data_IF_119937816142
#
_entry.id   IF_119937816142
#
_cell.length_a   1.000
_cell.length_b   1.000
_cell.length_c   1.000
_cell.angle_alpha   90.00
_cell.angle_beta   90.00
_cell.angle_gamma   90.00
#
_symmetry.space_group_name_H-M   'P 1'
#
loop_
_entity.id
_entity.type
_entity.pdbx_description
1 polymer ?
#
# COMPACT_ATOMS: atom_id res chain seq x y z
N UNK A 1 -6.71 -8.97 -13.82
CA UNK A 1 -5.82 -10.39 -13.99
C UNK A 1 -5.86 -11.08 -12.82
N UNK A 2 -5.42 -11.74 -12.83
CA UNK A 2 -5.56 -13.22 -11.51
C UNK A 2 -3.88 -12.98 -10.99
N UNK A 3 -3.27 -12.00 -10.66
CA UNK A 3 -2.50 -12.28 -9.57
C UNK A 3 -2.66 -13.88 -8.68
N UNK A 4 -1.80 -15.02 -9.55
CA UNK A 4 -1.93 -15.95 -8.96
C UNK A 4 -0.79 -15.58 -7.70
N UNK A 5 -1.42 -14.83 -6.19
CA UNK A 5 -0.09 -15.03 -5.02
C UNK A 5 0.44 -16.67 -5.04
N UNK A 6 1.06 -16.98 -5.40
CA UNK A 6 2.05 -18.37 -5.40
C UNK A 6 1.92 -18.72 -4.17
N UNK A 7 1.27 -19.11 -3.25
CA UNK A 7 1.37 -19.10 -1.93
C UNK A 7 2.74 -19.30 -1.29
N UNK A 8 3.25 -18.17 -0.67
CA UNK A 8 4.74 -18.64 -0.08
C UNK A 8 4.87 -19.26 1.56
N UNK A 9 4.24 -20.54 1.18
CA UNK A 9 4.12 -21.54 2.00
C UNK A 9 5.68 -22.62 1.32
N UNK A 10 6.89 -21.56 1.89
CA UNK A 10 7.54 -21.91 1.98
C UNK A 10 8.80 -20.73 2.26
N UNK A 11 8.99 -20.55 3.44
CA UNK A 11 9.82 -19.62 3.80
C UNK A 11 11.49 -20.06 3.74
N UNK A 12 11.84 -20.09 2.37
CA UNK A 12 13.11 -20.05 2.09
C UNK A 12 13.80 -18.70 2.86
N UNK A 13 14.28 -19.06 3.89
CA UNK A 13 15.83 -17.72 3.93
C UNK A 13 16.30 -17.44 3.21
N UNK A 14 16.74 -17.64 1.58
CA UNK A 14 17.59 -17.31 0.73
C UNK A 14 17.13 -16.61 -0.18
N UNK A 15 16.13 -16.19 0.17
CA UNK A 15 14.81 -15.27 -0.84
C UNK A 15 15.59 -13.99 -0.91
N UNK A 16 16.70 -13.88 -1.96
CA UNK A 16 17.36 -12.32 -1.58
C UNK A 16 16.08 -11.48 -1.94
N UNK A 17 16.80 -10.30 -1.16
CA UNK A 17 15.89 -9.24 -1.16
C UNK A 17 14.56 -8.76 -2.52
N UNK A 18 13.85 -9.09 -2.61
CA UNK A 18 12.95 -8.92 -3.27
C UNK A 18 13.13 -7.26 -4.06
N UNK A 19 13.72 -7.15 -5.04
CA UNK A 19 14.13 -5.76 -5.34
C UNK A 19 12.57 -5.42 -5.94
N UNK A 20 11.95 -4.22 -5.00
CA UNK A 20 10.61 -3.49 -5.00
C UNK A 20 10.36 -2.77 -6.22
N UNK A 21 11.46 -2.26 -6.47
CA UNK A 21 11.37 -1.71 -8.45
C UNK A 21 11.22 -2.35 -8.82
N UNK A 22 11.63 -4.14 -9.23
CA UNK A 22 10.96 -4.70 -10.32
C UNK A 22 9.68 -5.00 -10.32
N UNK A 23 8.84 -4.43 -9.04
CA UNK A 23 7.23 -5.33 -9.18
C UNK A 23 6.90 -4.54 -9.91
N UNK A 24 5.69 -4.64 -10.57
CA UNK A 24 4.62 -3.86 -11.37
C UNK A 24 3.63 -2.97 -10.10
N UNK A 25 3.63 -1.61 -10.13
CA UNK A 25 2.88 -0.68 -9.63
C UNK A 25 1.75 -1.32 -8.82
N UNK A 26 0.84 -1.63 -9.96
CA UNK A 26 -0.11 -3.26 -9.22
C UNK A 26 -0.04 -3.81 -8.13
N UNK A 27 1.12 -4.83 -8.12
CA UNK A 27 1.35 -5.43 -7.25
C UNK A 27 2.19 -4.48 -5.72
N UNK A 28 2.60 -3.73 -5.94
CA UNK A 28 3.38 -2.96 -5.06
C UNK A 28 1.74 -2.29 -4.31
N UNK A 29 1.03 -1.45 -4.72
CA UNK A 29 -0.31 -1.13 -4.54
C UNK A 29 -1.33 -2.49 -3.43
N UNK A 30 -0.92 -3.93 -4.03
CA UNK A 30 -1.91 -4.81 -3.22
C UNK A 30 -0.95 -5.06 -2.15
N UNK A 31 0.19 -5.22 -2.35
CA UNK A 31 1.13 -5.12 -1.31
C UNK A 31 1.02 -4.20 0.59
N UNK A 32 0.80 -2.91 -0.35
CA UNK A 32 0.48 -1.97 0.47
C UNK A 32 -0.73 -1.94 1.68
N UNK A 33 -1.67 -2.59 0.85
CA UNK A 33 -3.04 -3.16 1.74
C UNK A 33 -3.61 -4.04 2.00
N UNK A 34 -2.42 -5.32 1.79
CA UNK A 34 -2.71 -6.69 2.18
C UNK A 34 -3.14 -7.10 3.63
N UNK A 35 -2.80 -6.26 4.25
CA UNK A 35 -2.78 -6.48 5.84
C UNK A 35 -4.01 -5.86 6.39
N UNK A 36 -4.57 -4.90 5.34
CA UNK A 36 -6.05 -3.99 5.85
C UNK A 36 -6.92 -5.09 5.78
N UNK A 37 -8.07 -5.44 6.76
CA UNK A 37 -8.84 -6.19 6.85
C UNK A 37 -10.32 -5.68 6.22
N UNK A 38 -10.54 -4.27 6.01
CA UNK A 38 -11.59 -4.11 5.65
C UNK A 38 -11.28 -3.18 4.17
N UNK A 39 -10.10 -3.72 3.25
CA UNK A 39 -9.80 -3.20 2.30
C UNK A 39 -10.61 -2.47 0.82
N UNK A 40 -11.56 -3.54 0.83
CA UNK A 40 -12.74 -3.36 -0.16
C UNK A 40 -13.38 -2.11 -0.01
N UNK A 41 -13.39 -1.47 1.16
CA UNK A 41 -13.63 0.40 1.21
C UNK A 41 -12.84 1.45 -0.07
N UNK A 42 -11.33 0.41 -0.37
CA UNK A 42 -10.55 1.17 -1.09
C UNK A 42 -10.62 0.46 -2.40
N UNK A 43 -10.07 -0.69 -2.86
CA UNK A 43 -9.79 -1.47 -3.90
C UNK A 43 -11.24 -2.52 -4.51
N UNK A 44 -12.54 -1.86 -4.00
CA UNK A 44 -13.73 -2.71 -4.73
C UNK A 44 -13.93 -4.16 -3.90
N UNK A 45 -13.47 -5.22 -4.75
CA UNK A 45 -13.69 -6.53 -4.72
C UNK A 45 -12.33 -7.18 -3.55
N UNK A 46 -12.69 -7.27 -2.18
CA UNK A 46 -11.04 -7.93 -1.72
C UNK A 46 -10.00 -9.59 -1.89
N UNK A 47 -10.84 -10.00 -2.81
CA UNK A 47 -10.28 -10.81 -3.37
C UNK A 47 -9.80 -11.05 -5.29
N UNK A 48 -10.51 -10.24 -5.35
CA UNK A 48 -10.54 -9.45 -6.93
C UNK A 48 -10.40 -8.03 -7.06
N UNK A 49 -9.45 -7.28 -6.51
CA UNK A 49 -8.93 -5.65 -6.33
C UNK A 49 -9.06 -5.30 -7.68
N UNK A 50 -9.64 -4.43 -7.87
CA UNK A 50 -9.57 -3.32 -9.10
C UNK A 50 -8.42 -3.10 -9.66
N UNK A 51 -8.11 -2.09 -10.59
CA UNK A 51 -6.47 -1.89 -11.06
C UNK A 51 -6.74 -0.75 -9.99
N UNK A 52 -5.02 -0.38 -9.73
CA UNK A 52 -4.92 0.54 -8.59
C UNK A 52 -5.79 1.79 -9.26
N UNK A 53 -5.53 2.17 -10.44
CA UNK A 53 -6.12 3.44 -10.81
C UNK A 53 -7.26 3.68 -10.67
N UNK A 54 -8.16 2.63 -10.35
CA UNK A 54 -9.64 2.63 -10.07
C UNK A 54 -9.94 2.53 -8.47
N UNK A 55 -9.03 2.98 -7.62
CA UNK A 55 -8.92 2.75 -5.90
C UNK A 55 -9.58 4.25 -5.54
N UNK A 56 -10.37 3.56 -4.67
CA UNK A 56 -10.87 5.25 -3.69
C UNK A 56 -9.97 6.09 -3.14
N UNK A 57 -9.58 6.99 -3.65
CA UNK A 57 -8.69 8.10 -3.06
C UNK A 57 -7.31 8.23 -3.77
N UNK A 58 -6.58 7.25 -4.82
CA UNK A 58 -5.40 7.12 -5.54
C UNK A 58 -5.55 8.65 -6.56
N UNK A 59 -4.99 9.17 -6.75
CA UNK A 59 -4.82 9.92 -7.51
C UNK A 59 -3.21 9.29 -8.72
N UNK A 60 -3.23 9.58 -9.94
CA UNK A 60 -2.41 8.43 -11.11
C UNK A 60 -1.90 10.03 -12.06
N UNK A 61 -0.72 10.27 -12.16
CA UNK A 61 -0.53 10.97 -12.76
C UNK A 61 0.97 10.06 -13.90
N UNK A 62 0.90 10.06 -15.48
CA UNK A 62 1.59 9.10 -16.21
C UNK A 62 1.87 8.59 -15.84
N UNK A 63 0.34 7.50 -15.39
CA UNK A 63 0.57 6.27 -15.39
C UNK A 63 1.06 5.82 -13.99
N UNK A 64 1.60 6.53 -13.29
CA UNK A 64 1.85 6.52 -11.77
C UNK A 64 1.34 7.39 -10.89
N UNK A 65 1.49 6.40 -9.65
CA UNK A 65 0.24 6.48 -8.53
C UNK A 65 1.16 7.74 -7.70
N UNK A 66 0.65 8.77 -7.87
CA UNK A 66 1.86 9.94 -7.51
C UNK A 66 1.00 10.50 -5.67
N UNK A 67 -0.30 10.27 -5.64
CA UNK A 67 -1.21 10.40 -4.17
C UNK A 67 -2.01 9.49 -3.68
N UNK A 68 -1.96 9.45 -2.22
CA UNK A 68 -3.30 8.33 -2.09
C UNK A 68 -3.78 8.96 -0.93
N UNK A 69 -4.87 9.15 -0.90
CA UNK A 69 -6.26 10.50 0.54
C UNK A 69 -7.02 8.87 0.68
N UNK A 70 -6.70 7.98 1.97
CA UNK A 70 -7.50 7.29 2.46
C UNK A 70 -7.81 8.07 4.10
N UNK A 71 -8.03 8.85 3.74
CA UNK A 71 -8.09 9.86 5.52
C UNK A 71 -9.56 9.43 5.47
N UNK A 72 -10.43 9.28 7.10
CA UNK A 72 -11.30 8.63 7.72
C UNK A 72 -11.82 7.89 7.00
N UNK A 73 -11.57 6.77 6.81
CA UNK A 73 -12.61 5.20 6.34
C UNK A 73 -12.58 4.33 6.49
N UNK A 74 -12.19 4.58 8.22
CA UNK A 74 -12.22 3.62 9.43
C UNK A 74 -11.64 2.53 8.94
N UNK A 75 -10.55 2.58 8.58
CA UNK A 75 -9.16 1.31 7.54
C UNK A 75 -9.13 0.67 9.49
N UNK A 76 -9.25 -0.42 9.43
CA UNK A 76 -8.32 -1.29 10.54
C UNK A 76 -7.74 -2.49 9.73
N UNK A 77 -6.28 -3.23 10.55
CA UNK A 77 -5.34 -3.78 10.30
C UNK A 77 -4.14 -3.57 10.00
N UNK A 78 -3.34 -4.06 9.72
CA UNK A 78 -1.69 -3.31 9.31
C UNK A 78 -1.72 -2.83 7.94
N UNK A 79 -0.62 -1.09 7.32
CA UNK A 79 -0.36 -0.41 6.43
C UNK A 79 0.86 -0.67 6.15
N UNK A 80 1.59 -1.70 4.63
CA UNK A 80 2.81 -1.67 4.94
C UNK A 80 3.27 -0.89 3.63
N UNK A 81 3.64 0.22 4.44
CA UNK A 81 4.29 1.86 3.51
C UNK A 81 5.62 1.17 3.41
N UNK A 82 6.48 0.51 3.57
CA UNK A 82 7.60 0.12 2.90
C UNK A 82 7.60 -0.75 1.35
N UNK A 83 6.07 -0.76 0.60
CA UNK A 83 5.60 -0.87 -0.69
C UNK A 83 5.47 0.23 -1.24
N UNK A 84 5.27 1.35 -0.70
CA UNK A 84 4.90 2.33 -1.30
C UNK A 84 5.51 2.32 -3.05
N UNK A 85 5.19 2.57 -4.00
CA UNK A 85 5.51 3.13 -5.09
C UNK A 85 6.27 4.12 -5.29
N UNK A 86 8.05 3.71 -5.68
CA UNK A 86 8.91 5.31 -5.70
C UNK A 86 8.26 6.69 -6.28
N UNK A 87 6.96 6.37 -6.66
CA UNK A 87 6.50 7.48 -7.24
C UNK A 87 5.41 8.74 -6.64
N UNK A 88 5.72 7.94 -5.45
CA UNK A 88 4.01 8.53 -4.64
C UNK A 88 5.14 9.98 -3.77
N UNK A 89 4.19 11.11 -3.85
CA UNK A 89 5.01 12.11 -3.27
C UNK A 89 3.52 12.47 -1.74
N UNK A 90 2.41 12.11 -1.69
CA UNK A 90 1.66 12.66 -1.26
C UNK A 90 0.68 10.98 -0.20
N UNK A 91 1.21 10.73 1.06
CA UNK A 91 0.63 9.82 1.30
C UNK A 91 -0.78 10.36 2.47
N UNK A 92 -1.82 10.35 2.88
CA UNK A 92 -2.49 10.86 3.75
C UNK A 92 -3.20 9.23 4.13
N UNK A 93 -3.45 8.83 5.41
CA UNK A 93 -4.31 8.23 6.08
C UNK A 93 -4.73 8.61 7.64
N UNK A 94 -5.33 9.28 7.73
CA UNK A 94 -5.49 10.28 9.34
C UNK A 94 -6.82 10.20 9.68
N UNK A 95 -6.77 9.62 11.01
CA UNK A 95 -8.31 9.52 11.21
C UNK A 95 -8.65 8.15 10.89
N UNK A 96 -8.09 6.46 10.95
CA UNK A 96 -8.45 5.77 11.04
C UNK A 96 -7.56 4.39 11.98
N UNK A 97 -7.93 3.68 12.14
CA UNK A 97 -7.16 2.36 12.99
C UNK A 97 -6.31 1.76 12.39
N UNK A 98 -5.42 2.43 11.52
CA UNK A 98 -4.13 1.36 11.00
C UNK A 98 -3.21 1.54 12.00
N UNK A 99 -2.67 0.41 12.26
CA UNK A 99 -0.92 -0.04 12.70
C UNK A 99 0.04 -0.54 11.77
N UNK A 100 0.62 -0.41 12.02
CA UNK A 100 2.09 -0.77 11.35
C UNK A 100 3.40 -0.21 11.52
N UNK A 101 4.21 -0.80 11.16
CA UNK A 101 5.96 -0.29 11.68
C UNK A 101 6.08 1.27 10.41
N UNK A 102 6.83 2.43 11.17
CA UNK A 102 7.01 3.27 9.74
C UNK A 102 9.06 2.77 9.96
N UNK A 103 9.16 2.51 9.27
CA UNK A 103 10.58 2.12 8.86
C UNK A 103 10.30 3.92 8.10
N UNK A 104 10.96 4.82 8.36
CA UNK A 104 11.66 5.72 7.47
C UNK A 104 12.61 5.38 6.14
N UNK A 105 13.70 4.63 6.60
CA UNK A 105 14.65 4.06 5.55
C UNK A 105 14.08 3.85 3.99
N UNK A 106 12.67 3.10 4.04
CA UNK A 106 11.58 2.55 3.41
C UNK A 106 10.43 3.02 3.26
N UNK A 107 10.60 4.48 3.09
CA UNK A 107 9.77 5.04 2.42
C UNK A 107 10.05 5.90 1.00
N UNK A 108 8.88 6.11 -0.13
CA UNK A 108 9.62 6.83 -1.46
C UNK A 108 10.38 7.56 -1.22
N UNK A 109 11.68 7.90 -1.77
CA UNK A 109 12.64 9.24 -1.57
C UNK A 109 11.76 10.12 -2.56
N UNK A 110 10.58 10.09 -2.87
CA UNK A 110 9.60 11.51 -3.99
C UNK A 110 9.13 11.81 -2.65
N UNK A 111 8.52 10.94 -1.73
CA UNK A 111 7.65 11.23 -0.88
C UNK A 111 7.84 12.80 0.51
N UNK A 112 6.87 13.66 -0.75
CA UNK A 112 6.64 15.26 0.38
C UNK A 112 6.04 15.37 1.35
N UNK A 113 5.08 14.47 1.74
CA UNK A 113 4.11 14.43 2.73
C UNK A 113 3.48 13.27 3.57
N UNK A 114 3.48 12.89 4.29
CA UNK A 114 2.87 11.95 5.45
C UNK A 114 2.27 12.35 6.42
N UNK A 115 1.49 12.04 6.27
CA UNK A 115 -0.18 12.36 7.46
C UNK A 115 -0.78 10.63 7.52
N UNK A 116 -0.24 10.29 8.99
CA UNK A 116 -0.88 9.31 9.79
C UNK A 116 -1.32 9.47 11.04
N UNK A 117 -0.99 10.88 11.55
CA UNK A 117 -2.13 11.18 12.51
C UNK A 117 -3.72 10.28 12.84
N UNK A 118 -3.91 9.81 14.26
CA UNK A 118 -5.01 9.15 14.76
C UNK A 118 -5.43 8.16 13.98
N UNK A 119 -4.05 7.38 13.90
CA UNK A 119 -3.98 5.82 13.93
C UNK A 119 -2.78 5.44 15.59
N UNK A 120 -2.62 3.79 15.23
CA UNK A 120 -1.58 2.98 15.79
C UNK A 120 -0.46 2.59 14.95
N UNK A 121 0.17 3.56 14.68
CA UNK A 121 1.72 3.24 14.24
C UNK A 121 2.57 3.26 15.33
N UNK A 122 3.67 2.42 15.44
CA UNK A 122 4.57 2.10 16.20
C UNK A 122 6.41 3.01 15.71
#
# INVERSE_FOLDING_TARGET
>A
MRFELVFLESVDPSLGRVDRESLPQQALMEMVIDGIMNKQKICGDANEPKDSEEWIGVTVEDEEVVSIRWRQFKLEGSLHLEWLPSSVMEFDATDNNLTGSLDRASLPTSLKKLNLAGNEFT
#
